data_IF_060945104330
#
_entry.id   IF_060945104330
#
_cell.length_a   1.000
_cell.length_b   1.000
_cell.length_c   1.000
_cell.angle_alpha   90.00
_cell.angle_beta   90.00
_cell.angle_gamma   90.00
#
_symmetry.space_group_name_H-M   'P 1'
#
loop_
_entity.id
_entity.type
_entity.pdbx_description
1 polymer ?
#
# COMPACT_ATOMS: atom_id res chain seq x y z
N UNK A 1 -2.12 -39.97 -26.31
CA UNK A 1 -0.92 -38.79 -27.08
C UNK A 1 -1.27 -37.31 -25.99
N UNK A 2 -1.01 -36.93 -25.00
CA UNK A 2 -1.60 -35.94 -24.00
C UNK A 2 -1.21 -35.03 -24.91
N UNK A 3 -2.51 -34.01 -25.12
CA UNK A 3 -2.33 -32.93 -25.62
C UNK A 3 -1.82 -31.86 -24.62
N UNK A 4 -0.43 -31.07 -24.98
CA UNK A 4 -0.18 -29.65 -24.16
C UNK A 4 -0.79 -28.77 -24.49
N UNK A 5 -0.96 -28.50 -23.19
CA UNK A 5 -2.00 -27.21 -23.52
C UNK A 5 -1.63 -26.41 -23.76
N UNK A 6 -2.11 -25.40 -24.45
CA UNK A 6 -2.08 -24.31 -25.63
C UNK A 6 -1.37 -22.83 -24.50
N UNK A 7 0.09 -22.78 -25.74
CA UNK A 7 0.50 -21.88 -25.17
C UNK A 7 0.86 -20.59 -24.22
N UNK A 8 -0.73 -20.31 -25.26
CA UNK A 8 -1.12 -18.96 -24.07
C UNK A 8 -1.81 -18.89 -23.12
N UNK A 9 -2.31 -19.87 -22.86
CA UNK A 9 -3.04 -20.39 -21.34
C UNK A 9 -1.73 -20.34 -20.31
N UNK A 10 -0.83 -21.19 -20.73
CA UNK A 10 0.51 -21.55 -19.69
C UNK A 10 1.17 -20.50 -19.47
N UNK A 11 1.08 -19.30 -20.66
CA UNK A 11 1.15 -18.04 -20.40
C UNK A 11 1.11 -17.04 -19.28
N UNK A 12 -0.38 -17.21 -19.60
CA UNK A 12 -1.29 -15.94 -18.64
C UNK A 12 -1.18 -16.79 -17.34
N UNK A 13 -0.78 -18.06 -17.03
CA UNK A 13 -1.21 -18.60 -15.72
C UNK A 13 0.57 -18.54 -15.09
N UNK A 14 1.92 -18.73 -16.02
CA UNK A 14 2.80 -18.14 -15.69
C UNK A 14 3.08 -16.65 -15.11
N UNK A 15 2.76 -15.87 -15.99
CA UNK A 15 2.05 -14.24 -15.40
C UNK A 15 1.67 -14.16 -14.86
N UNK A 16 0.45 -14.51 -14.35
CA UNK A 16 -0.37 -14.75 -13.05
C UNK A 16 0.63 -15.07 -12.00
N UNK A 17 1.70 -16.05 -12.49
CA UNK A 17 2.35 -17.00 -10.91
C UNK A 17 3.89 -15.88 -10.83
N UNK A 18 4.29 -14.98 -11.96
CA UNK A 18 5.38 -14.10 -11.69
C UNK A 18 4.65 -12.97 -10.98
N UNK A 19 3.60 -12.44 -10.52
CA UNK A 19 2.73 -11.13 -9.87
C UNK A 19 2.73 -10.37 -11.35
N UNK A 20 1.55 -9.90 -11.20
CA UNK A 20 1.05 -8.95 -12.28
C UNK A 20 1.58 -7.68 -12.34
N UNK A 21 1.33 -6.97 -13.34
CA UNK A 21 2.18 -5.48 -13.40
C UNK A 21 1.48 -4.34 -12.24
N UNK A 22 0.50 -4.98 -11.17
CA UNK A 22 0.33 -4.37 -10.12
C UNK A 22 1.46 -4.67 -9.55
N UNK A 23 2.43 -5.27 -9.41
CA UNK A 23 3.30 -5.77 -8.05
C UNK A 23 4.78 -4.98 -8.94
N UNK A 24 4.73 -5.37 -9.63
CA UNK A 24 6.02 -4.33 -10.43
C UNK A 24 5.97 -2.78 -10.26
N UNK A 25 5.24 -2.13 -10.13
CA UNK A 25 4.36 -0.86 -9.80
C UNK A 25 4.63 -0.47 -8.55
N UNK A 26 3.88 -1.46 -7.55
CA UNK A 26 4.10 -1.17 -6.13
C UNK A 26 5.63 -1.43 -5.42
N UNK A 27 6.20 -2.34 -5.96
CA UNK A 27 8.31 -2.05 -6.12
C UNK A 27 8.48 -1.04 -6.26
N UNK A 28 8.20 -0.75 -7.27
CA UNK A 28 8.83 0.57 -8.13
C UNK A 28 8.81 2.14 -7.53
N UNK A 29 7.38 1.87 -6.67
CA UNK A 29 7.11 2.88 -5.61
C UNK A 29 7.47 3.06 -4.42
N UNK A 30 7.37 1.65 -3.92
CA UNK A 30 7.96 1.42 -2.65
C UNK A 30 9.82 2.30 -2.47
N UNK A 31 10.68 2.29 -3.80
CA UNK A 31 11.90 2.59 -3.81
C UNK A 31 12.20 3.86 -4.46
N UNK A 32 11.32 3.95 -5.53
CA UNK A 32 11.47 5.83 -6.37
C UNK A 32 10.81 6.62 -5.28
N UNK A 33 9.52 6.51 -4.28
CA UNK A 33 8.77 7.56 -3.82
C UNK A 33 9.64 8.46 -2.17
N UNK A 34 10.25 6.97 -1.43
CA UNK A 34 11.28 7.73 -0.50
C UNK A 34 12.43 8.35 -1.18
N UNK A 35 12.94 8.29 -1.99
CA UNK A 35 14.36 8.56 -2.39
C UNK A 35 13.45 9.98 -3.18
N UNK A 36 12.80 10.14 -3.41
CA UNK A 36 11.94 12.05 -3.82
C UNK A 36 11.35 12.35 -2.99
N UNK A 37 10.65 11.81 -2.10
CA UNK A 37 11.23 12.57 -0.61
C UNK A 37 11.72 13.12 0.36
N UNK A 38 12.83 12.44 0.29
CA UNK A 38 14.43 12.52 1.07
C UNK A 38 14.76 14.11 0.19
N UNK A 39 14.88 13.57 -1.70
CA UNK A 39 15.75 14.35 -2.18
C UNK A 39 14.76 15.85 -2.61
N UNK A 40 13.17 16.09 -2.47
CA UNK A 40 12.83 17.05 -2.41
C UNK A 40 12.75 17.76 -1.16
N UNK A 41 12.84 16.78 0.58
CA UNK A 41 13.15 17.65 1.84
C UNK A 41 14.55 17.91 2.03
N UNK A 42 15.45 17.36 2.03
CA UNK A 42 16.59 17.74 2.50
C UNK A 42 17.61 18.17 1.25
N UNK A 43 17.08 17.89 0.03
CA UNK A 43 17.82 18.53 -1.07
C UNK A 43 18.66 17.18 -1.99
N UNK A 44 19.07 17.56 -3.22
CA UNK A 44 19.47 16.50 -3.81
C UNK A 44 21.19 16.15 -3.79
N UNK A 45 21.35 14.96 -4.18
CA UNK A 45 22.73 14.46 -4.79
C UNK A 45 23.40 13.69 -3.46
N UNK A 46 24.23 14.30 -2.87
CA UNK A 46 25.08 14.36 -1.46
C UNK A 46 24.47 14.16 -0.37
N UNK A 47 23.57 15.34 -0.07
CA UNK A 47 22.61 15.43 1.25
C UNK A 47 21.47 14.28 1.45
N UNK A 48 21.02 13.89 0.33
CA UNK A 48 20.09 12.25 0.34
C UNK A 48 21.19 11.60 0.56
N UNK A 49 22.30 11.11 -0.24
CA UNK A 49 23.20 10.30 0.66
C UNK A 49 24.01 10.47 2.41
N UNK A 50 23.51 11.46 2.37
CA UNK A 50 24.31 11.64 3.75
C UNK A 50 23.27 11.51 5.00
N UNK A 51 21.87 11.34 4.65
CA UNK A 51 20.37 11.39 5.33
C UNK A 51 20.72 9.54 5.05
N UNK A 52 20.63 9.16 4.55
CA UNK A 52 20.61 7.63 3.72
C UNK A 52 21.61 7.09 4.65
N UNK A 53 22.46 7.62 5.01
CA UNK A 53 23.87 6.73 5.83
C UNK A 53 23.70 6.90 7.38
N UNK A 54 23.19 8.50 7.58
CA UNK A 54 22.70 8.75 8.86
C UNK A 54 21.43 8.14 9.67
N UNK A 55 20.83 7.89 8.64
CA UNK A 55 19.66 6.83 9.20
C UNK A 55 20.12 5.96 8.59
N UNK A 56 19.65 4.95 10.29
CA UNK A 56 20.15 3.64 10.40
C UNK A 56 19.31 2.53 8.98
N UNK A 57 19.82 1.63 8.50
CA UNK A 57 18.60 1.05 7.53
C UNK A 57 17.52 0.50 8.13
N UNK A 58 17.99 0.12 9.69
CA UNK A 58 16.17 -0.60 10.24
C UNK A 58 15.31 0.92 10.03
N UNK A 59 15.71 2.74 9.98
CA UNK A 59 14.69 3.47 10.20
C UNK A 59 14.21 3.76 8.63
N UNK A 60 14.73 3.29 7.57
CA UNK A 60 14.25 3.78 6.60
C UNK A 60 12.86 3.44 5.75
N UNK A 61 12.11 2.64 6.46
CA UNK A 61 11.05 2.21 6.73
C UNK A 61 10.18 3.45 6.39
N UNK A 62 10.43 4.12 8.25
CA UNK A 62 9.73 5.32 8.52
C UNK A 62 9.29 6.15 7.34
N UNK A 63 10.15 6.29 6.23
CA UNK A 63 9.91 7.92 5.39
C UNK A 63 8.70 7.12 4.49
N UNK A 64 8.32 5.52 4.28
CA UNK A 64 7.21 5.62 3.78
C UNK A 64 6.42 5.37 4.99
N UNK A 65 5.97 5.02 5.95
CA UNK A 65 5.43 4.90 7.17
C UNK A 65 4.86 5.98 7.70
N UNK A 66 5.52 7.41 7.66
CA UNK A 66 5.75 8.59 7.85
C UNK A 66 4.53 9.10 6.94
N UNK A 67 4.86 9.36 5.64
CA UNK A 67 4.51 9.88 4.69
C UNK A 67 3.01 9.04 4.89
N UNK A 68 2.98 8.36 5.06
CA UNK A 68 1.32 6.95 4.78
C UNK A 68 0.28 8.12 6.08
N UNK A 69 1.28 7.76 6.82
CA UNK A 69 1.03 8.48 8.47
C UNK A 69 0.21 9.50 8.40
N UNK A 70 1.22 10.50 7.71
CA UNK A 70 0.55 12.05 7.47
C UNK A 70 -0.33 12.55 6.65
N UNK A 71 -0.55 11.42 5.67
CA UNK A 71 -1.51 11.84 4.35
C UNK A 71 -2.30 11.18 4.40
N UNK A 72 -3.98 11.19 5.15
CA UNK A 72 -4.97 10.46 5.28
C UNK A 72 -5.41 9.83 3.59
N UNK A 73 -5.21 10.60 2.74
CA UNK A 73 -5.31 9.95 1.18
C UNK A 73 -4.70 8.70 1.08
N UNK A 74 -3.53 9.83 1.13
CA UNK A 74 -2.55 8.76 0.47
C UNK A 74 -2.99 7.00 1.36
N UNK A 75 -2.65 7.54 2.93
CA UNK A 75 -3.19 5.95 3.25
C UNK A 75 -3.93 5.32 3.30
N UNK A 76 -5.24 6.05 2.91
CA UNK A 76 -6.58 4.88 3.02
C UNK A 76 -6.42 4.14 1.53
N UNK A 77 -6.37 4.87 0.36
CA UNK A 77 -6.02 3.85 -1.33
C UNK A 77 -4.85 3.04 -0.73
N UNK A 78 -3.75 3.20 -0.04
CA UNK A 78 -3.02 2.48 0.25
C UNK A 78 -3.51 1.26 0.70
N UNK A 79 -4.35 1.45 2.18
CA UNK A 79 -5.39 0.29 2.74
C UNK A 79 -6.03 -0.42 1.42
N UNK A 80 -7.01 0.27 0.94
CA UNK A 80 -7.33 -0.62 0.18
C UNK A 80 -6.40 -0.95 -0.91
N UNK A 81 -6.05 -1.04 -1.54
CA UNK A 81 -4.94 -1.72 -2.49
C UNK A 81 -4.27 -2.71 -2.02
N UNK A 82 -3.91 -2.47 -0.69
CA UNK A 82 -3.22 -3.62 0.04
C UNK A 82 -3.97 -4.57 0.49
N UNK A 83 -4.96 -4.16 0.77
CA UNK A 83 -6.55 -5.43 1.05
C UNK A 83 -7.37 -5.92 0.25
N UNK A 84 -6.56 -5.64 -1.24
CA UNK A 84 -7.29 -6.70 -2.38
C UNK A 84 -5.95 -7.43 -2.74
N UNK A 85 -4.72 -6.48 -2.94
CA UNK A 85 -4.09 -7.56 -3.23
C UNK A 85 -3.68 -9.08 -2.19
N UNK A 86 -3.83 -8.69 -0.88
CA UNK A 86 -3.64 -9.47 0.36
C UNK A 86 -4.70 -10.67 -0.18
N UNK A 87 -5.85 -10.04 -0.28
CA UNK A 87 -7.25 -11.16 -0.46
C UNK A 87 -6.64 -11.90 -2.14
N UNK A 88 -6.20 -10.76 -3.20
CA UNK A 88 -5.89 -11.99 -4.37
C UNK A 88 -5.04 -13.16 -4.13
N UNK A 89 -3.92 -12.94 -3.39
CA UNK A 89 -3.21 -13.62 -2.66
C UNK A 89 -3.59 -15.30 -1.82
N UNK A 90 -4.53 -14.63 -0.95
CA UNK A 90 -5.36 -15.70 -0.48
C UNK A 90 -5.91 -16.84 -1.40
N UNK A 91 -6.73 -15.86 -2.14
CA UNK A 91 -7.59 -16.38 -3.12
C UNK A 91 -6.59 -17.34 -4.17
N UNK A 92 -5.54 -17.03 -4.30
CA UNK A 92 -4.69 -17.70 -5.59
C UNK A 92 -4.03 -19.08 -4.39
N UNK A 93 -3.52 -18.88 -3.17
CA UNK A 93 -3.42 -19.90 -2.33
C UNK A 93 -4.48 -21.23 -2.11
N UNK A 94 -5.54 -20.77 -2.71
CA UNK A 94 -6.94 -21.93 -2.28
C UNK A 94 -7.28 -22.00 -0.96
N UNK A 95 -6.93 -20.13 -0.28
CA UNK A 95 -7.64 -20.39 1.52
C UNK A 95 -8.54 -20.11 1.11
N UNK A 96 -9.55 -19.57 0.21
CA UNK A 96 -10.68 -19.68 0.29
C UNK A 96 -11.76 -21.10 -0.29
N UNK A 97 -12.12 -21.89 0.41
CA UNK A 97 -13.11 -22.76 0.95
C UNK A 97 -13.77 -23.14 -0.63
N UNK A 98 -14.08 -24.09 -1.84
CA UNK A 98 -14.79 -24.44 -2.76
C UNK A 98 -15.80 -24.94 -2.17
N UNK A 99 -16.83 -25.28 -2.14
CA UNK A 99 -17.88 -26.48 -1.81
C UNK A 99 -19.05 -25.96 -0.70
N UNK A 100 -19.89 -26.62 -0.90
CA UNK A 100 -21.50 -26.48 -0.33
C UNK A 100 -21.05 -26.41 1.32
N UNK A 101 -21.85 -25.77 1.84
CA UNK A 101 -22.62 -25.61 3.31
C UNK A 101 -22.26 -24.51 4.40
N UNK A 102 -23.15 -24.36 4.76
CA UNK A 102 -23.64 -23.08 5.88
C UNK A 102 -22.29 -22.31 6.74
N UNK A 103 -21.75 -23.43 7.61
CA UNK A 103 -20.71 -23.11 8.08
C UNK A 103 -19.62 -22.56 7.24
N UNK A 104 -19.48 -22.95 5.93
CA UNK A 104 -17.79 -22.74 5.14
C UNK A 104 -18.50 -21.60 4.65
N UNK A 105 -19.64 -21.18 4.71
CA UNK A 105 -20.45 -19.89 3.75
C UNK A 105 -20.00 -18.75 4.73
N UNK A 106 -20.36 -19.13 6.03
CA UNK A 106 -20.04 -18.27 7.49
C UNK A 106 -18.63 -17.62 7.26
N UNK A 107 -17.75 -18.70 6.85
CA UNK A 107 -16.32 -18.93 7.32
C UNK A 107 -15.78 -17.72 6.09
N UNK A 108 -16.53 -18.08 5.34
CA UNK A 108 -16.12 -17.20 3.88
C UNK A 108 -16.33 -15.79 3.85
N UNK A 109 -17.90 -15.59 4.63
CA UNK A 109 -18.37 -14.23 4.62
C UNK A 109 -17.25 -13.37 5.99
N UNK A 110 -17.06 -13.97 7.02
CA UNK A 110 -15.91 -13.99 7.61
C UNK A 110 -14.60 -13.19 7.09
N UNK A 111 -14.05 -14.23 6.22
CA UNK A 111 -12.81 -13.98 5.72
C UNK A 111 -12.71 -12.80 4.74
N UNK A 112 -14.02 -12.23 4.26
CA UNK A 112 -14.16 -11.67 3.04
C UNK A 112 -14.16 -10.21 3.93
N UNK A 113 -14.93 -10.28 5.07
CA UNK A 113 -15.23 -9.16 6.23
C UNK A 113 -14.06 -8.28 6.68
N UNK A 114 -13.59 -9.52 7.54
CA UNK A 114 -12.34 -9.32 8.36
C UNK A 114 -11.37 -8.06 7.91
N UNK A 115 -10.83 -8.23 6.45
CA UNK A 115 -10.03 -7.40 6.09
C UNK A 115 -10.45 -6.08 6.08
N UNK A 116 -11.26 -5.52 5.48
CA UNK A 116 -12.09 -4.33 4.99
C UNK A 116 -12.37 -3.65 6.53
N UNK A 117 -12.98 -4.66 7.36
CA UNK A 117 -13.14 -3.91 8.90
C UNK A 117 -11.69 -3.55 9.44
N UNK A 118 -10.80 -4.62 9.53
CA UNK A 118 -9.51 -4.05 9.82
C UNK A 118 -9.14 -2.77 9.80
N UNK A 119 -8.90 -2.87 8.11
CA UNK A 119 -8.50 -1.44 7.53
C UNK A 119 -9.17 -0.18 7.74
N UNK A 120 -10.61 -0.26 7.71
CA UNK A 120 -11.31 0.71 8.29
C UNK A 120 -11.31 1.17 9.87
N UNK A 121 -10.72 0.36 10.39
CA UNK A 121 -10.69 0.42 12.02
C UNK A 121 -9.18 0.90 12.00
N UNK A 122 -8.27 0.37 11.15
CA UNK A 122 -6.58 1.41 11.14
C UNK A 122 -6.72 2.65 10.57
N UNK A 123 -7.37 2.84 9.64
CA UNK A 123 -7.77 4.54 8.83
C UNK A 123 -8.34 5.11 10.56
N UNK A 124 -9.44 4.91 10.63
CA UNK A 124 -10.43 5.10 11.74
C UNK A 124 -9.54 5.84 13.09
N UNK A 125 -8.42 4.80 13.21
CA UNK A 125 -7.23 5.03 14.63
C UNK A 125 -5.96 6.34 13.88
N UNK A 126 -5.99 6.13 12.59
CA UNK A 126 -4.87 7.36 11.84
C UNK A 126 -5.47 8.76 12.07
N UNK A 127 -6.28 8.76 11.09
CA UNK A 127 -7.52 9.73 10.39
C UNK A 127 -8.86 10.28 11.05
N UNK A 128 -9.04 9.41 12.07
CA UNK A 128 -10.26 9.76 12.54
C UNK A 128 -11.80 8.83 11.91
N UNK A 129 -12.75 8.48 12.49
CA UNK A 129 -14.09 7.64 11.99
C UNK A 129 -14.62 8.36 11.19
N UNK A 130 -14.75 9.10 10.27
CA UNK A 130 -14.87 9.16 8.84
C UNK A 130 -14.02 8.53 7.66
N UNK A 131 -12.78 9.23 7.71
CA UNK A 131 -11.79 8.40 6.98
C UNK A 131 -12.34 6.80 7.17
N UNK A 132 -12.05 6.11 8.43
CA UNK A 132 -11.97 4.43 8.46
C UNK A 132 -13.25 4.11 7.58
N UNK A 133 -14.61 4.81 8.08
CA UNK A 133 -16.12 4.55 7.61
C UNK A 133 -15.71 4.19 6.27
N UNK A 134 -15.36 5.15 5.22
CA UNK A 134 -15.14 5.29 3.82
C UNK A 134 -13.85 4.01 3.28
N UNK A 135 -12.87 4.56 3.87
CA UNK A 135 -11.86 3.37 3.57
C UNK A 135 -12.41 1.63 3.85
N UNK A 136 -13.10 1.30 4.87
CA UNK A 136 -13.59 -0.11 4.90
C UNK A 136 -14.68 -0.07 4.33
N UNK A 137 -15.93 1.11 3.73
CA UNK A 137 -16.90 1.03 2.74
C UNK A 137 -16.55 0.47 1.34
N UNK A 138 -15.13 1.34 1.07
CA UNK A 138 -14.75 1.34 -0.31
C UNK A 138 -13.93 -0.16 -0.61
N UNK A 139 -12.55 -0.40 0.58
CA UNK A 139 -12.45 -1.78 0.28
C UNK A 139 -13.57 -2.89 0.46
N UNK A 140 -14.50 -3.00 1.08
CA UNK A 140 -15.84 -3.84 1.25
C UNK A 140 -16.17 -4.41 -0.33
N UNK A 141 -16.86 -2.53 -0.72
CA UNK A 141 -17.20 -2.62 -2.02
C UNK A 141 -16.29 -3.01 -3.51
N UNK A 142 -15.07 -2.74 -3.36
CA UNK A 142 -14.10 -3.48 -4.04
C UNK A 142 -14.11 -5.28 -4.35
N UNK A 143 -14.69 -5.37 -3.00
CA UNK A 143 -14.61 -7.06 -2.19
C UNK A 143 -15.81 -7.61 -3.18
N UNK A 144 -16.85 -6.99 -3.15
CA UNK A 144 -18.34 -7.85 -3.64
C UNK A 144 -17.98 -7.88 -5.37
N UNK A 145 -17.43 -7.08 -5.79
CA UNK A 145 -17.38 -7.76 -7.24
C UNK A 145 -16.61 -8.77 -7.58
N UNK A 146 -15.37 -9.33 -6.54
CA UNK A 146 -15.12 -10.71 -6.73
C UNK A 146 -15.75 -11.57 -6.25
N UNK A 147 -16.88 -11.39 -4.96
CA UNK A 147 -17.60 -12.64 -4.59
C UNK A 147 -18.69 -12.61 -5.79
N UNK A 148 -19.18 -11.84 -6.21
CA UNK A 148 -19.81 -12.27 -7.18
C UNK A 148 -19.46 -13.06 -8.58
N UNK A 149 -17.59 -12.61 -8.71
CA UNK A 149 -17.14 -13.50 -9.78
C UNK A 149 -16.88 -15.00 -8.97
N UNK A 150 -16.87 -14.91 -8.02
CA UNK A 150 -16.63 -16.10 -7.46
C UNK A 150 -18.00 -16.97 -7.40
N UNK A 151 -18.93 -16.32 -7.29
CA UNK A 151 -20.18 -17.22 -7.37
C UNK A 151 -20.85 -17.27 -9.09
N UNK A 152 -20.64 -16.48 -10.20
CA UNK A 152 -21.00 -17.21 -11.13
C UNK A 152 -19.34 -18.09 -11.84
N UNK A 153 -18.95 -18.61 -11.72
CA UNK A 153 -18.16 -19.96 -11.65
C UNK A 153 -16.74 -20.01 -12.52
N UNK A 154 -16.22 -18.56 -13.01
CA UNK A 154 -15.42 -18.25 -13.46
C UNK A 154 -13.85 -18.78 -13.60
N UNK A 155 -13.57 -19.29 -12.10
CA UNK A 155 -12.21 -19.82 -11.57
C UNK A 155 -12.91 -21.11 -11.23
N UNK A 156 -13.44 -21.63 -12.08
CA UNK A 156 -13.24 -23.61 -11.65
C UNK A 156 -11.79 -24.07 -12.63
N UNK A 157 -10.66 -24.40 -11.43
CA UNK A 157 -10.09 -25.64 -12.06
C UNK A 157 -10.51 -26.42 -12.82
N UNK A 158 -10.39 -26.55 -14.05
CA UNK A 158 -10.34 -27.53 -14.79
C UNK A 158 -9.54 -28.92 -14.72
N UNK A 159 -10.16 -29.40 -13.43
CA UNK A 159 -9.78 -31.05 -13.04
C UNK A 159 -11.20 -31.77 -13.09
N UNK A 160 -11.77 -32.06 -14.13
CA UNK A 160 -12.97 -33.22 -14.07
C UNK A 160 -13.07 -33.25 -15.10
N UNK A 161 -12.75 -33.91 -16.46
CA UNK A 161 -12.51 -34.84 -17.34
C UNK A 161 -12.04 -35.89 -17.04
N UNK A 162 -12.81 -37.34 -16.14
CA UNK A 162 -12.77 -38.33 -16.48
C UNK A 162 -13.54 -38.50 -15.40
N UNK A 163 -15.11 -38.92 -15.11
CA UNK A 163 -15.74 -39.56 -14.65
C UNK A 163 -17.06 -39.38 -14.86
N UNK A 164 -17.58 -39.62 -16.31
CA UNK A 164 -19.08 -39.94 -16.73
C UNK A 164 -19.52 -40.74 -15.86
N UNK A 165 -20.61 -40.65 -15.32
CA UNK A 165 -22.06 -41.48 -15.01
C UNK A 165 -23.26 -40.93 -14.65
N UNK A 166 -24.33 -40.12 -15.28
CA UNK A 166 -25.41 -39.49 -14.61
C UNK A 166 -25.91 -38.42 -14.06
N UNK A 167 -25.91 -37.36 -14.57
CA UNK A 167 -27.17 -36.28 -14.64
C UNK A 167 -27.85 -35.60 -15.25
N UNK A 168 -29.18 -35.56 -15.95
CA UNK A 168 -29.53 -34.74 -16.19
C UNK A 168 -30.00 -33.58 -15.84
N UNK A 169 -29.21 -32.86 -17.07
CA UNK A 169 -29.95 -31.29 -17.38
C UNK A 169 -30.02 -30.47 -16.06
N UNK A 170 -29.07 -29.67 -15.73
CA UNK A 170 -28.48 -28.11 -15.37
C UNK A 170 -28.13 -27.32 -16.28
N UNK A 171 -29.20 -25.81 -16.46
CA UNK A 171 -28.94 -25.41 -17.32
C UNK A 171 -27.25 -24.38 -17.60
N UNK A 172 -26.57 -24.32 -18.75
CA UNK A 172 -26.06 -23.38 -19.31
C UNK A 172 -26.29 -21.99 -18.28
N UNK A 173 -25.89 -21.93 -17.39
CA UNK A 173 -25.97 -20.64 -16.65
C UNK A 173 -25.00 -19.81 -16.84
N UNK A 174 -25.36 -18.66 -17.63
CA UNK A 174 -24.82 -17.37 -18.17
C UNK A 174 -25.09 -16.13 -17.73
N UNK A 175 -24.03 -16.20 -16.74
CA UNK A 175 -24.23 -14.93 -15.65
C UNK A 175 -24.49 -13.70 -16.36
N UNK A 176 -25.80 -13.07 -15.95
CA UNK A 176 -26.68 -11.81 -16.63
C UNK A 176 -25.44 -10.66 -17.21
N UNK A 177 -25.40 -9.65 -18.10
CA UNK A 177 -24.61 -8.82 -18.84
C UNK A 177 -24.28 -8.08 -17.75
N UNK A 178 -25.11 -7.04 -16.84
CA UNK A 178 -25.20 -6.47 -15.94
C UNK A 178 -23.92 -6.75 -14.56
N UNK A 179 -23.95 -8.22 -14.26
CA UNK A 179 -22.97 -8.43 -13.19
C UNK A 179 -21.27 -8.73 -14.12
N UNK A 180 -21.00 -8.99 -15.31
CA UNK A 180 -20.25 -9.12 -16.43
C UNK A 180 -19.50 -7.43 -16.21
N UNK A 181 -20.39 -6.57 -16.74
CA UNK A 181 -20.22 -5.01 -16.62
C UNK A 181 -19.66 -4.66 -15.45
N UNK A 182 -20.01 -4.93 -13.95
CA UNK A 182 -19.85 -5.05 -12.77
C UNK A 182 -18.24 -5.25 -12.55
N UNK A 183 -18.16 -6.36 -12.93
CA UNK A 183 -16.71 -6.75 -12.95
C UNK A 183 -15.37 -6.22 -13.42
N UNK A 184 -16.23 -6.11 -14.66
CA UNK A 184 -14.51 -4.76 -15.47
C UNK A 184 -15.15 -3.78 -14.93
N UNK A 185 -15.92 -3.37 -14.76
CA UNK A 185 -15.72 -1.45 -13.57
C UNK A 185 -14.78 -2.03 -12.55
N UNK A 186 -14.92 -3.39 -11.82
CA UNK A 186 -14.31 -3.09 -10.69
C UNK A 186 -12.89 -3.50 -10.99
N UNK A 187 -12.60 -4.47 -11.78
CA UNK A 187 -11.38 -4.94 -12.55
C UNK A 187 -10.11 -3.31 -12.74
N UNK A 188 -11.29 -2.14 -13.80
CA UNK A 188 -10.77 -1.13 -14.48
C UNK A 188 -10.29 0.01 -12.97
N UNK A 189 -11.28 -0.23 -11.59
CA UNK A 189 -11.21 0.82 -10.80
C UNK A 189 -10.12 0.41 -9.93
N UNK A 190 -9.81 -1.11 -9.81
CA UNK A 190 -8.84 -1.67 -9.21
C UNK A 190 -7.58 -1.03 -9.99
N UNK A 191 -7.08 -1.52 -11.10
CA UNK A 191 -6.17 -1.48 -11.64
C UNK A 191 -5.69 0.52 -11.87
N UNK A 192 -6.81 0.85 -12.05
CA UNK A 192 -6.63 2.75 -12.05
C UNK A 192 -6.12 2.87 -10.33
N UNK A 193 -6.89 2.83 -9.52
CA UNK A 193 -6.27 2.88 -8.06
C UNK A 193 -4.44 2.47 -7.83
N UNK A 194 -4.39 1.64 -8.08
CA UNK A 194 -2.86 0.86 -7.82
C UNK A 194 -2.24 1.61 -9.41
N UNK A 195 -2.45 1.51 -10.18
CA UNK A 195 -1.45 2.50 -11.51
C UNK A 195 -1.60 3.10 -11.46
N UNK A 196 -2.44 4.21 -11.00
CA UNK A 196 -2.58 5.93 -11.27
C UNK A 196 -2.59 6.84 -10.43
N UNK A 197 -3.37 6.10 -9.59
CA UNK A 197 -4.18 6.68 -8.30
C UNK A 197 -3.35 7.04 -7.36
N UNK A 198 -2.64 5.83 -6.77
CA UNK A 198 -1.65 5.41 -6.15
C UNK A 198 -0.35 6.40 -6.08
N UNK A 199 0.47 6.09 -7.09
CA UNK A 199 1.32 6.46 -7.76
C UNK A 199 1.60 7.98 -7.69
N UNK A 200 0.01 8.06 -7.66
CA UNK A 200 0.27 9.95 -8.49
C UNK A 200 0.28 10.90 -6.95
N UNK A 201 -1.15 9.70 -5.61
CA UNK A 201 -1.14 10.47 -4.33
C UNK A 201 0.50 10.20 -4.31
N UNK A 202 1.28 9.30 -4.00
CA UNK A 202 2.76 8.88 -3.49
C UNK A 202 3.42 9.91 -3.89
N UNK A 203 3.64 10.18 -5.28
CA UNK A 203 3.97 11.19 -5.93
C UNK A 203 3.66 12.90 -5.22
N UNK A 204 2.79 13.16 -5.27
CA UNK A 204 2.12 14.31 -4.40
C UNK A 204 2.97 14.73 -2.68
N UNK A 205 2.48 13.55 -2.06
CA UNK A 205 2.88 13.12 -0.75
C UNK A 205 4.45 12.89 -0.55
N UNK A 206 5.14 13.21 -1.44
CA UNK A 206 6.79 13.01 -1.56
C UNK A 206 7.08 14.77 -2.01
N UNK A 207 6.47 15.35 -2.75
CA UNK A 207 6.75 16.55 -2.90
C UNK A 207 5.76 17.99 -2.17
N UNK A 208 5.22 17.38 -0.80
CA UNK A 208 4.71 18.33 -0.50
C UNK A 208 5.30 19.34 0.78
N UNK A 209 6.44 19.39 0.78
CA UNK A 209 7.18 19.70 1.64
C UNK A 209 7.39 19.61 3.29
N UNK A 210 6.69 18.65 3.39
CA UNK A 210 7.01 17.84 4.79
C UNK A 210 7.93 17.16 4.97
N UNK A 211 8.54 17.08 5.92
CA UNK A 211 8.94 15.86 6.60
C UNK A 211 8.51 14.55 6.88
N UNK A 212 9.24 13.32 6.57
CA UNK A 212 8.26 12.59 6.63
C UNK A 212 8.64 12.26 8.80
N UNK A 213 9.58 12.89 9.05
CA UNK A 213 9.51 12.61 10.34
C UNK A 213 9.26 13.61 11.10
N UNK A 214 9.24 13.34 12.68
CA UNK A 214 9.11 15.02 13.40
C UNK A 214 10.23 15.50 13.27
N UNK A 215 9.99 16.95 13.37
CA UNK A 215 11.30 17.96 13.28
C UNK A 215 11.19 18.32 15.16
N UNK A 216 12.65 18.23 15.14
CA UNK A 216 12.84 18.73 16.35
C UNK A 216 14.01 19.62 16.64
N UNK A 217 13.08 20.41 17.93
CA UNK A 217 14.32 21.68 18.31
C UNK A 217 15.73 21.38 18.94
N UNK A 218 17.29 21.13 18.90
CA UNK A 218 17.69 21.07 19.62
C UNK A 218 18.77 21.95 19.98
N UNK A 219 19.48 21.85 20.92
CA UNK A 219 20.99 22.21 21.24
C UNK A 219 21.99 21.46 20.23
N UNK A 220 22.82 21.86 19.37
CA UNK A 220 23.91 20.75 18.84
C UNK A 220 24.91 21.85 18.37
N UNK A 221 25.85 21.16 19.61
CA UNK A 221 27.41 22.02 19.38
C UNK A 221 28.10 21.42 18.24
N UNK A 222 28.68 22.41 17.40
CA UNK A 222 29.84 22.65 16.37
C UNK A 222 30.97 23.27 16.89
N UNK A 223 32.04 22.31 16.88
CA UNK A 223 33.29 22.84 17.44
C UNK A 223 33.10 23.63 19.02
N UNK A 224 33.43 25.05 18.91
CA UNK A 224 32.97 25.08 20.11
C UNK A 224 31.67 26.32 20.60
N UNK A 225 30.92 26.51 19.53
CA UNK A 225 29.32 26.56 19.58
C UNK A 225 28.14 26.32 19.81
N UNK A 226 27.81 25.86 20.68
CA UNK A 226 26.14 25.69 20.76
C UNK A 226 25.17 26.49 20.07
N UNK A 227 24.23 26.01 19.42
CA UNK A 227 23.33 26.52 18.78
C UNK A 227 21.78 26.07 19.11
N UNK A 228 21.10 26.48 19.31
CA UNK A 228 19.73 25.80 19.16
C UNK A 228 19.25 25.80 17.41
N UNK A 229 19.20 24.75 17.03
CA UNK A 229 19.06 24.18 15.96
C UNK A 229 17.99 23.64 15.32
N UNK A 230 17.22 23.19 14.17
CA UNK A 230 16.01 22.62 13.43
C UNK A 230 16.77 21.26 12.86
N UNK A 231 16.14 19.83 13.52
CA UNK A 231 16.70 19.08 12.65
C UNK A 231 15.15 17.65 12.54
N UNK A 232 15.60 17.51 11.11
CA UNK A 232 14.99 16.06 10.56
C UNK A 232 15.22 14.77 12.01
N UNK A 233 14.39 14.40 12.19
CA UNK A 233 15.06 12.92 13.11
C UNK A 233 15.67 12.34 12.31
N UNK A 234 16.61 11.55 12.31
CA UNK A 234 16.76 10.63 11.57
C UNK A 234 17.03 9.01 12.22
N UNK A 235 17.68 8.90 13.70
CA UNK A 235 17.62 8.34 14.86
C UNK A 235 17.96 8.79 16.18
N UNK A 236 17.11 8.25 16.88
CA UNK A 236 17.33 8.60 18.53
C UNK A 236 17.80 7.58 19.17
N UNK A 237 18.83 8.11 19.76
CA UNK A 237 19.51 6.88 21.16
C UNK A 237 19.41 7.73 22.35
N UNK A 238 18.86 7.00 23.18
CA UNK A 238 18.71 7.72 24.45
C UNK A 238 17.94 9.00 24.52
N UNK A 239 18.46 10.31 24.89
CA UNK A 239 18.80 11.56 25.24
C UNK A 239 19.19 12.26 24.29
N UNK A 240 19.69 11.67 23.10
CA UNK A 240 20.69 12.12 21.96
C UNK A 240 19.64 12.03 20.60
N UNK A 241 19.87 12.79 19.74
CA UNK A 241 18.85 12.78 18.36
C UNK A 241 20.32 12.79 17.24
N UNK A 242 20.15 12.02 16.15
CA UNK A 242 20.96 12.01 15.34
C UNK A 242 20.11 12.80 14.21
N UNK A 243 20.31 13.94 14.09
CA UNK A 243 19.37 14.52 12.79
C UNK A 243 20.06 15.51 11.30
N UNK A 244 19.19 15.46 10.50
CA UNK A 244 19.13 16.06 9.59
C UNK A 244 19.17 18.08 10.30
N UNK A 245 20.19 18.81 9.74
CA UNK A 245 20.09 20.29 10.44
C UNK A 245 20.11 20.80 8.87
N UNK A 246 18.37 21.54 9.32
CA UNK A 246 18.16 22.70 8.67
C UNK A 246 18.48 23.67 8.46
N UNK A 247 19.68 23.77 9.22
CA UNK A 247 20.17 25.37 8.72
C UNK A 247 21.48 25.45 8.36
N UNK A 248 21.92 24.35 8.69
CA UNK A 248 23.81 23.73 8.26
C UNK A 248 23.85 23.09 7.06
N UNK A 249 22.61 22.40 7.12
CA UNK A 249 22.24 21.41 5.78
C UNK A 249 23.61 20.24 5.86
N UNK A 250 23.24 19.79 7.02
CA UNK A 250 24.70 18.19 7.34
C UNK A 250 24.06 17.82 8.93
N UNK A 251 24.49 16.61 8.78
CA UNK A 251 24.38 15.71 9.79
C UNK A 251 24.53 15.98 11.20
N UNK A 252 23.74 16.35 12.64
CA UNK A 252 24.02 17.03 13.77
C UNK A 252 23.83 16.41 14.71
N UNK A 253 24.77 16.25 15.36
CA UNK A 253 24.54 15.48 17.20
C UNK A 253 23.55 16.48 18.11
N UNK A 254 22.17 16.06 18.09
CA UNK A 254 21.12 17.20 19.32
C UNK A 254 21.09 16.18 20.28
N UNK A 255 21.27 17.71 21.45
CA UNK A 255 20.92 17.37 22.94
C UNK A 255 19.47 18.34 23.16
N UNK A 256 19.11 18.03 24.16
CA UNK A 256 17.96 18.63 24.82
C UNK A 256 16.83 18.36 23.75
N UNK A 257 16.45 17.68 22.81
CA UNK A 257 15.25 18.02 21.97
C UNK A 257 13.84 17.79 22.15
N UNK A 258 13.46 19.15 21.60
CA UNK A 258 12.03 19.00 21.80
C UNK A 258 11.29 18.98 20.77
N UNK A 259 10.34 18.37 20.52
CA UNK A 259 9.11 18.20 19.46
C UNK A 259 8.63 19.62 18.60
N UNK A 260 8.47 20.15 17.28
CA UNK A 260 7.87 21.29 16.89
C UNK A 260 6.69 20.58 16.43
N UNK A 261 5.55 21.28 16.34
CA UNK A 261 4.17 20.82 16.00
C UNK A 261 4.31 21.07 14.21
N UNK A 262 5.20 21.85 13.93
CA UNK A 262 5.27 21.70 12.07
C UNK A 262 6.31 20.78 11.80
N UNK A 263 6.05 19.90 10.71
CA UNK A 263 6.68 18.83 9.74
C UNK A 263 7.11 19.66 8.70
N UNK A 264 6.74 21.01 8.35
CA UNK A 264 6.83 21.67 6.91
C UNK A 264 8.36 22.28 7.18
N UNK A 265 9.19 21.55 5.94
CA UNK A 265 10.46 22.11 6.26
C UNK A 265 10.80 22.93 4.74
N UNK A 266 9.87 23.03 3.61
CA UNK A 266 9.93 23.55 2.36
C UNK A 266 8.43 24.10 2.09
N UNK A 267 8.29 24.75 1.29
CA UNK A 267 7.33 25.14 0.06
C UNK A 267 6.74 23.85 -0.69
N UNK A 268 5.78 23.59 -1.00
CA UNK A 268 4.80 22.18 -1.92
C UNK A 268 5.48 22.56 -3.01
N UNK A 269 5.46 21.83 -3.95
CA UNK A 269 5.52 21.92 -5.38
C UNK A 269 4.79 22.45 -6.00
N UNK A 270 3.55 22.53 -5.97
CA UNK A 270 2.13 23.47 -6.64
C UNK A 270 2.22 24.92 -6.14
N UNK A 271 3.09 25.38 -4.85
CA UNK A 271 3.00 26.78 -5.03
C UNK A 271 4.44 27.27 -5.17
N UNK A 272 5.32 26.86 -5.29
CA UNK A 272 6.98 27.18 -5.76
C UNK A 272 6.75 27.81 -6.97
#
# INVERSE_FOLDING_TARGET
MPETPSPALAQIRETDRKGGPGHTVLVALAVAVPVTKLAYTVGGGDAVRDVLVGMEPANWPDILIGMVITDPLLGSVLGVVVSRVVFAVFAARGAVPLGGGTARAVRRAALTLVNPVAVGVIDACFFGPWWGLATGLAAFALRQGVVVEYRTGRRRPHHRHEQDRAAPGEPDYRPPSWLRRAAAVEQWVALSLTVLVLPFLAFVSAVDGQAWTGIVACEVTDGTRTENDRLIELSRKGDGVVGWNLDSEQISNGLGCTGEESRYVREPWWRS
#
